data_IF_998572858785
#
_entry.id   IF_998572858785
#
_cell.length_a   1.000
_cell.length_b   1.000
_cell.length_c   1.000
_cell.angle_alpha   90.00
_cell.angle_beta   90.00
_cell.angle_gamma   90.00
#
_symmetry.space_group_name_H-M   'P 1'
#
loop_
_entity.id
_entity.type
_entity.pdbx_description
1 polymer ?
#
# COMPACT_ATOMS: atom_id res chain seq x y z
N UNK A 1 4.97 -12.00 10.99
CA UNK A 1 4.89 -12.73 10.37
C UNK A 1 5.00 -13.23 9.19
N UNK A 2 5.02 -14.56 8.80
CA UNK A 2 5.39 -14.26 7.04
C UNK A 2 4.63 -14.35 6.13
N UNK A 3 5.05 -12.68 5.38
CA UNK A 3 3.92 -12.10 4.59
C UNK A 3 3.54 -13.23 2.91
N UNK A 4 2.28 -13.53 2.71
CA UNK A 4 2.03 -14.48 1.88
C UNK A 4 2.21 -13.75 0.71
N UNK A 5 3.03 -14.80 -0.29
CA UNK A 5 3.55 -14.52 -1.53
C UNK A 5 2.90 -13.64 -2.45
N UNK A 6 1.60 -13.35 -2.08
CA UNK A 6 0.92 -12.75 -3.36
C UNK A 6 0.75 -11.23 -2.07
N UNK A 7 0.60 -11.04 -0.67
CA UNK A 7 0.43 -9.68 -0.27
C UNK A 7 1.43 -8.79 -0.01
N UNK A 8 0.89 -7.76 -0.71
CA UNK A 8 1.98 -6.21 -0.88
C UNK A 8 2.46 -6.04 0.42
N UNK A 9 4.10 -5.61 0.39
CA UNK A 9 4.08 -4.77 1.78
C UNK A 9 4.06 -3.88 2.07
N UNK A 10 3.19 -3.75 2.81
CA UNK A 10 2.76 -2.23 3.19
C UNK A 10 3.89 -1.18 2.46
N UNK A 11 4.99 -1.21 3.20
CA UNK A 11 5.65 -0.09 2.38
C UNK A 11 5.47 -0.27 0.77
N UNK A 12 5.84 -1.04 0.10
CA UNK A 12 5.55 -1.19 -1.38
C UNK A 12 4.16 -0.61 -2.01
N UNK A 13 2.89 -0.85 -0.84
CA UNK A 13 1.76 0.22 -1.28
C UNK A 13 1.59 1.63 -1.40
N UNK A 14 2.50 1.98 0.09
CA UNK A 14 2.74 3.24 0.19
C UNK A 14 3.07 4.15 -0.61
N UNK A 15 4.25 3.28 -1.37
CA UNK A 15 5.17 4.03 -2.30
C UNK A 15 4.42 3.90 -3.51
N UNK A 16 4.06 3.18 -4.16
CA UNK A 16 3.06 3.19 -5.45
C UNK A 16 1.92 4.55 -5.07
N UNK A 17 1.39 4.34 -3.85
CA UNK A 17 0.22 5.70 -3.73
C UNK A 17 0.93 6.83 -3.99
N UNK A 18 1.70 7.15 -2.69
CA UNK A 18 3.01 8.20 -2.89
C UNK A 18 3.46 8.45 -4.56
N UNK A 19 3.51 7.79 -5.37
CA UNK A 19 4.19 7.80 -6.76
C UNK A 19 2.94 8.37 -7.15
N UNK A 20 1.42 7.81 -7.10
CA UNK A 20 0.60 8.16 -7.90
C UNK A 20 -0.42 9.58 -7.45
N UNK A 21 0.65 10.08 -6.30
CA UNK A 21 -0.09 11.64 -5.87
C UNK A 21 -1.76 11.42 -5.10
N UNK A 22 -1.79 9.95 -4.35
CA UNK A 22 -2.96 9.09 -3.73
C UNK A 22 -2.37 9.56 -1.89
N UNK A 23 -3.76 10.05 -1.28
CA UNK A 23 -3.46 9.92 0.00
C UNK A 23 -3.94 8.37 0.54
N UNK A 24 -2.39 7.34 0.93
CA UNK A 24 -2.93 6.02 1.77
C UNK A 24 -3.95 6.14 2.39
N UNK A 25 -4.62 7.44 3.37
CA UNK A 25 -5.54 7.37 4.58
C UNK A 25 -6.86 7.23 3.33
N UNK A 26 -6.98 7.82 2.35
CA UNK A 26 -8.17 7.67 1.92
C UNK A 26 -8.40 6.87 0.89
N UNK A 27 -7.16 5.76 0.32
CA UNK A 27 -7.29 4.74 -0.48
C UNK A 27 -7.86 3.80 0.71
N UNK A 28 -7.31 3.46 1.71
CA UNK A 28 -7.55 2.29 3.04
C UNK A 28 -8.93 2.58 3.33
N UNK A 29 -9.59 3.87 3.50
CA UNK A 29 -10.97 3.47 4.57
C UNK A 29 -12.33 3.89 3.10
N UNK A 30 -11.71 3.33 1.79
CA UNK A 30 -12.97 3.17 0.96
C UNK A 30 -13.42 1.43 1.08
#
# INVERSE_FOLDING_TARGET
>A
MPNHPGDMPEGTLRAILKQAGINPNDFLNS
#
